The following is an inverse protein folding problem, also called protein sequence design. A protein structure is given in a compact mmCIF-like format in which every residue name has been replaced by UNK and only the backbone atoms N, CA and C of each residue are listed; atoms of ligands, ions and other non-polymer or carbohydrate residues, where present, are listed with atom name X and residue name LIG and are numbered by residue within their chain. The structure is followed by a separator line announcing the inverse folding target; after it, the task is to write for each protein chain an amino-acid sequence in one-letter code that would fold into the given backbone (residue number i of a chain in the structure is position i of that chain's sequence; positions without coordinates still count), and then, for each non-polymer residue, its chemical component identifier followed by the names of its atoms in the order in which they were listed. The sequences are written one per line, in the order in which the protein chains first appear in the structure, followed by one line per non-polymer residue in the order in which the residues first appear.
data_IF_328863364716
#
_entry.id   IF_328863364716
#
_cell.length_a   1.000
_cell.length_b   1.000
_cell.length_c   1.000
_cell.angle_alpha   90.00
_cell.angle_beta   90.00
_cell.angle_gamma   90.00
#
_symmetry.space_group_name_H-M   'P 1'
#
loop_
_entity.id
_entity.type
_entity.pdbx_description
1 polymer ?
#
# COMPACT_ATOMS: atom_id res chain seq x y z
N UNK A 1 7.62 -12.03 0.89
CA UNK A 1 7.75 -10.76 1.06
C UNK A 1 8.29 -10.08 1.42
N UNK A 2 8.86 -9.23 0.38
CA UNK A 2 9.91 -8.01 1.40
C UNK A 2 9.09 -6.88 2.46
N UNK A 3 10.13 -6.67 3.56
CA UNK A 3 9.97 -6.14 4.68
C UNK A 3 9.74 -4.59 4.16
N UNK A 4 9.10 -3.54 4.64
CA UNK A 4 8.69 -2.04 4.38
C UNK A 4 9.38 -1.13 5.33
N UNK A 5 10.24 -0.58 5.20
CA UNK A 5 10.61 0.05 6.62
C UNK A 5 10.56 1.51 6.31
N UNK A 6 10.12 1.78 7.70
CA UNK A 6 9.98 3.82 7.71
C UNK A 6 10.95 4.29 8.59
N UNK A 7 11.62 4.63 7.96
CA UNK A 7 12.47 5.70 8.61
C UNK A 7 12.46 7.07 8.86
N UNK A 8 12.46 7.64 10.13
CA UNK A 8 11.74 9.36 10.72
C UNK A 8 12.97 9.32 11.25
N UNK A 9 13.37 10.82 11.16
CA UNK A 9 14.37 11.24 11.39
C UNK A 9 13.84 12.83 12.16
N UNK A 10 14.45 12.78 13.61
CA UNK A 10 13.94 13.98 14.45
C UNK A 10 15.01 14.92 14.83
N UNK A 11 15.46 15.82 13.97
CA UNK A 11 16.47 16.72 14.42
C UNK A 11 16.56 17.65 15.53
N UNK A 12 15.00 17.77 16.21
CA UNK A 12 14.61 18.41 17.51
C UNK A 12 13.28 17.36 17.93
N UNK A 13 14.41 16.67 18.98
CA UNK A 13 13.34 15.60 19.64
C UNK A 13 12.40 16.05 20.75
N UNK A 14 11.30 15.69 21.04
CA UNK A 14 9.92 15.79 21.69
C UNK A 14 10.63 14.95 23.05
N UNK A 15 10.09 15.43 24.21
CA UNK A 15 10.27 15.15 25.53
C UNK A 15 10.04 13.02 25.18
N UNK A 16 8.56 12.72 24.66
CA UNK A 16 8.61 11.38 24.50
C UNK A 16 9.31 10.78 23.71
N UNK A 17 10.29 11.50 23.24
CA UNK A 17 10.80 10.58 22.38
C UNK A 17 12.51 10.19 22.87
N UNK A 18 12.95 10.81 24.09
CA UNK A 18 13.62 10.43 24.88
C UNK A 18 13.01 9.03 25.81
N UNK A 19 14.31 8.09 25.46
CA UNK A 19 14.14 6.91 26.23
C UNK A 19 14.25 7.35 28.04
N UNK A 20 13.10 6.31 28.61
CA UNK A 20 13.42 6.49 30.33
C UNK A 20 14.37 5.36 30.33
N UNK A 21 14.99 4.77 29.46
CA UNK A 21 15.63 3.43 29.99
C UNK A 21 17.32 3.93 30.03
N UNK A 22 17.90 4.97 28.93
CA UNK A 22 18.60 5.46 28.93
C UNK A 22 18.61 6.87 27.78
N UNK A 23 18.72 7.83 27.86
CA UNK A 23 18.82 9.40 27.30
C UNK A 23 19.95 9.00 26.25
N UNK A 24 20.78 8.01 25.93
CA UNK A 24 22.07 8.42 25.46
C UNK A 24 21.48 7.45 24.06
N UNK A 25 20.01 6.68 24.48
CA UNK A 25 19.60 5.83 23.41
C UNK A 25 19.08 6.91 22.14
N UNK A 26 19.33 6.97 20.84
CA UNK A 26 19.27 8.08 19.77
C UNK A 26 18.26 6.79 19.03
N UNK A 27 18.43 6.08 18.78
CA UNK A 27 17.79 4.93 17.76
C UNK A 27 16.47 3.87 18.34
N UNK A 28 15.12 3.75 17.84
CA UNK A 28 14.67 3.84 18.45
C UNK A 28 13.76 2.42 16.94
N UNK A 29 13.50 1.29 17.45
CA UNK A 29 12.65 0.63 16.77
C UNK A 29 11.40 0.03 16.90
N UNK A 30 10.45 -0.18 16.69
CA UNK A 30 8.62 -0.15 16.84
C UNK A 30 8.26 -1.32 15.51
N UNK A 31 7.96 -2.25 16.55
CA UNK A 31 7.05 -3.34 16.08
C UNK A 31 5.66 -2.85 16.52
N UNK A 32 4.65 -3.48 15.50
CA UNK A 32 2.88 -3.27 16.08
C UNK A 32 2.55 -4.15 16.64
N UNK A 33 2.27 -4.20 18.14
CA UNK A 33 1.58 -4.89 18.56
C UNK A 33 -0.25 -4.45 18.37
N UNK A 34 -0.85 -5.30 18.35
CA UNK A 34 -2.48 -4.90 18.34
C UNK A 34 -2.69 -5.11 19.76
N UNK A 35 -4.09 -4.46 19.84
CA UNK A 35 -4.39 -4.14 21.46
C UNK A 35 -5.31 -5.25 21.92
N UNK A 36 -5.33 -6.82 20.99
CA UNK A 36 -5.87 -8.00 21.47
C UNK A 36 -5.25 -8.74 21.65
N UNK A 37 -3.70 -8.53 21.46
CA UNK A 37 -2.35 -9.48 21.62
C UNK A 37 -2.08 -10.34 20.60
N UNK A 38 -3.25 -10.52 19.39
CA UNK A 38 -3.29 -10.79 17.96
C UNK A 38 -1.85 -10.92 17.50
N UNK A 39 -0.78 -11.96 17.45
CA UNK A 39 0.26 -12.58 16.68
C UNK A 39 0.32 -12.46 15.26
N UNK A 40 0.02 -11.09 15.17
CA UNK A 40 0.25 -11.49 13.13
C UNK A 40 1.69 -10.69 12.60
N UNK A 41 2.35 -11.30 12.03
CA UNK A 41 3.70 -10.72 11.44
C UNK A 41 2.96 -9.51 10.24
N UNK A 42 3.22 -8.72 10.49
CA UNK A 42 3.48 -7.34 9.48
C UNK A 42 4.81 -6.89 9.28
N UNK A 43 4.37 -6.44 7.88
CA UNK A 43 5.23 -5.90 7.09
C UNK A 43 6.10 -4.95 7.12
N UNK A 44 5.45 -3.98 7.96
CA UNK A 44 6.09 -2.77 8.48
C UNK A 44 6.78 -2.82 9.58
N UNK A 45 7.98 -1.97 9.63
CA UNK A 45 9.09 -1.47 10.82
C UNK A 45 9.26 -0.21 10.65
N UNK A 46 8.95 0.06 11.76
CA UNK A 46 9.86 1.83 12.43
C UNK A 46 11.22 2.29 12.90
N UNK A 47 11.64 3.17 12.43
CA UNK A 47 12.52 3.41 13.11
C UNK A 47 12.43 4.76 13.27
N UNK A 48 12.33 5.44 14.58
CA UNK A 48 12.31 6.61 14.81
C UNK A 48 13.93 7.11 15.64
N UNK A 49 14.79 8.18 15.02
CA UNK A 49 15.73 8.41 15.23
C UNK A 49 16.25 9.61 15.56
N UNK A 50 16.54 9.95 16.85
CA UNK A 50 16.60 11.43 17.03
C UNK A 50 18.14 11.68 17.05
N UNK A 51 18.59 12.68 16.12
CA UNK A 51 19.82 13.38 15.81
C UNK A 51 20.50 14.34 16.33
N UNK A 52 19.44 15.12 17.45
CA UNK A 52 19.78 15.87 18.50
C UNK A 52 20.72 14.94 19.87
N UNK A 53 20.32 13.63 20.00
CA UNK A 53 20.87 12.58 21.22
C UNK A 53 21.97 12.65 20.32
N UNK A 54 21.74 11.92 19.53
CA UNK A 54 22.86 11.11 18.64
C UNK A 54 24.07 12.08 18.72
N UNK A 55 24.13 13.37 18.08
CA UNK A 55 24.66 14.83 18.06
C UNK A 55 25.38 15.28 19.57
N UNK A 56 24.64 14.51 20.07
CA UNK A 56 24.62 15.30 21.47
C UNK A 56 25.81 14.42 22.30
N UNK A 57 25.49 13.42 22.45
CA UNK A 57 26.19 11.73 23.00
C UNK A 57 26.50 10.98 22.32
N UNK A 58 26.96 10.89 20.82
CA UNK A 58 27.63 10.22 20.15
C UNK A 58 28.66 10.41 18.95
N UNK A 59 28.28 12.04 18.27
CA UNK A 59 28.48 12.49 17.44
C UNK A 59 30.44 12.98 17.38
N UNK A 60 30.28 13.66 18.99
CA UNK A 60 31.69 14.04 18.84
C UNK A 60 32.45 13.06 18.82
N UNK A 61 32.56 11.78 19.84
CA UNK A 61 33.45 10.96 19.70
C UNK A 61 33.43 10.07 18.82
N UNK A 62 32.64 9.90 17.27
CA UNK A 62 33.28 10.18 16.00
C UNK A 62 34.02 10.86 15.18
N UNK A 63 33.92 12.50 15.41
CA UNK A 63 34.85 13.45 15.13
C UNK A 63 36.16 12.98 16.06
N UNK A 64 36.68 12.59 16.75
CA UNK A 64 37.45 12.39 17.40
C UNK A 64 38.00 10.79 17.22
N UNK A 65 37.39 10.37 15.99
CA UNK A 65 38.08 9.09 15.08
C UNK A 65 37.57 7.83 16.25
N UNK A 66 36.69 7.49 17.40
CA UNK A 66 36.36 6.77 17.70
C UNK A 66 35.04 5.78 16.94
N UNK A 67 35.55 5.61 16.31
CA UNK A 67 34.02 5.06 15.03
C UNK A 67 33.77 3.56 15.50
N UNK A 68 34.21 2.81 16.52
CA UNK A 68 33.94 1.69 17.17
C UNK A 68 32.64 1.50 17.49
N UNK A 69 31.68 0.46 17.45
CA UNK A 69 30.17 0.79 18.03
C UNK A 69 30.30 0.28 19.19
N UNK A 70 29.09 1.08 20.13
CA UNK A 70 29.06 0.94 21.60
C UNK A 70 27.73 0.53 21.88
N UNK A 71 27.29 0.42 23.16
CA UNK A 71 26.07 -0.44 23.07
C UNK A 71 24.92 0.10 22.97
N UNK A 72 24.78 1.25 23.13
CA UNK A 72 23.72 2.27 22.95
C UNK A 72 23.31 2.59 20.59
N UNK A 73 24.01 2.24 20.26
CA UNK A 73 24.33 2.72 19.29
C UNK A 73 23.55 1.57 17.89
N UNK A 74 23.22 0.26 19.07
CA UNK A 74 22.22 -0.64 18.14
C UNK A 74 21.57 -1.50 19.28
N UNK A 75 20.64 -1.84 19.10
CA UNK A 75 19.84 -2.99 20.07
C UNK A 75 19.67 -4.18 18.99
N UNK A 76 20.46 -5.19 19.02
CA UNK A 76 20.44 -6.35 17.96
C UNK A 76 19.24 -7.17 18.48
N UNK A 77 19.07 -7.12 19.41
CA UNK A 77 17.43 -7.89 19.77
C UNK A 77 16.20 -8.00 19.16
N UNK A 78 16.08 -6.80 18.35
CA UNK A 78 15.40 -6.11 17.60
C UNK A 78 15.31 -6.43 16.06
N UNK A 79 16.59 -7.68 15.73
CA UNK A 79 17.13 -7.81 14.30
C UNK A 79 16.26 -9.73 14.20
N UNK A 80 15.87 -10.22 13.88
CA UNK A 80 15.69 -11.82 13.65
C UNK A 80 17.46 -12.40 13.12
N UNK A 81 18.06 -11.91 12.27
CA UNK A 81 18.99 -11.80 11.57
C UNK A 81 19.73 -10.97 12.53
N UNK A 82 20.65 -11.36 13.49
CA UNK A 82 21.71 -10.09 14.08
C UNK A 82 22.57 -8.96 12.92
N UNK A 83 22.45 -7.98 13.61
CA UNK A 83 23.48 -7.16 12.59
C UNK A 83 25.25 -7.42 12.59
N UNK A 84 24.88 -7.20 11.35
CA UNK A 84 26.39 -7.14 10.68
C UNK A 84 27.38 -6.15 11.05
N UNK A 85 28.81 -6.20 11.42
CA UNK A 85 29.48 -4.80 11.57
C UNK A 85 29.14 -3.85 10.35
N UNK A 86 29.19 -4.55 9.22
CA UNK A 86 29.01 -3.24 7.93
C UNK A 86 28.14 -3.05 8.23
N UNK A 87 26.69 -2.95 8.85
CA UNK A 87 25.55 -2.15 8.87
C UNK A 87 25.91 -1.57 10.10
N UNK A 88 26.25 -1.78 11.08
CA UNK A 88 26.71 -0.60 12.39
C UNK A 88 27.71 0.45 11.92
N UNK A 89 28.77 0.11 11.13
CA UNK A 89 29.50 0.81 11.02
C UNK A 89 28.93 1.63 9.73
N UNK A 90 27.88 1.39 8.63
CA UNK A 90 27.43 2.02 7.88
C UNK A 90 26.31 2.92 8.39
N UNK A 91 25.62 2.66 9.60
CA UNK A 91 24.52 3.14 10.22
C UNK A 91 25.26 4.62 11.28
N UNK A 92 26.42 4.51 11.68
CA UNK A 92 27.01 5.47 12.41
C UNK A 92 27.72 6.59 10.75
N UNK A 93 27.99 5.84 9.89
CA UNK A 93 28.64 7.24 9.09
C UNK A 93 27.73 7.85 8.20
N UNK A 94 26.57 6.96 8.18
CA UNK A 94 25.03 7.87 7.93
C UNK A 94 24.77 9.10 8.77
N UNK A 95 24.40 8.38 9.90
CA UNK A 95 24.06 9.11 10.79
C UNK A 95 25.23 10.84 11.30
N UNK A 96 26.70 10.18 11.37
CA UNK A 96 27.54 11.22 11.49
C UNK A 96 27.32 12.12 9.68
N UNK A 97 27.55 12.10 8.82
CA UNK A 97 26.79 12.75 7.64
C UNK A 97 25.85 13.74 8.18
N UNK A 98 24.61 13.21 8.55
CA UNK A 98 23.22 14.22 8.44
C UNK A 98 23.48 14.92 9.85
N UNK A 99 24.55 14.75 11.02
CA UNK A 99 24.89 15.65 11.69
C UNK A 99 26.28 17.02 11.50
N UNK A 100 26.41 16.06 10.09
CA UNK A 100 27.87 17.22 9.78
C UNK A 100 27.29 18.54 9.30
N UNK A 101 27.99 19.24 10.13
CA UNK A 101 27.18 21.32 9.78
C UNK A 101 28.33 21.77 8.93
N UNK A 102 29.86 21.30 8.98
CA UNK A 102 30.91 22.20 7.67
C UNK A 102 31.59 21.09 7.10
N UNK A 103 32.19 21.82 6.33
CA UNK A 103 32.51 20.82 5.05
C UNK A 103 33.70 20.27 5.32
N UNK A 104 34.38 21.11 6.54
CA UNK A 104 35.82 20.23 7.20
C UNK A 104 34.98 18.85 8.41
N UNK A 105 34.09 19.09 9.11
CA UNK A 105 33.38 17.77 9.96
C UNK A 105 33.40 16.74 8.87
N UNK A 106 32.85 17.10 7.33
CA UNK A 106 32.35 16.12 6.36
C UNK A 106 34.00 15.54 5.78
N UNK A 107 35.11 16.39 5.77
CA UNK A 107 36.00 15.89 5.60
C UNK A 107 36.38 14.97 6.21
N UNK A 108 36.35 15.48 7.48
CA UNK A 108 36.97 14.29 8.65
C UNK A 108 36.33 13.14 8.52
N UNK A 109 35.31 13.25 8.52
CA UNK A 109 34.27 12.19 7.67
C UNK A 109 34.87 11.13 7.21
N UNK A 110 35.04 11.71 5.87
CA UNK A 110 35.92 10.86 4.90
C UNK A 110 36.91 10.29 4.82
N UNK A 111 37.67 10.84 6.22
CA UNK A 111 38.75 10.20 6.23
C UNK A 111 38.40 8.88 7.27
N UNK A 112 37.41 8.84 7.66
CA UNK A 112 37.44 7.83 8.64
C UNK A 112 35.77 6.83 7.83
N UNK A 113 35.21 7.51 6.92
CA UNK A 113 34.41 6.46 6.07
C UNK A 113 34.48 6.86 4.54
N UNK A 114 35.51 6.39 3.85
CA UNK A 114 36.62 6.82 2.40
C UNK A 114 35.25 6.89 1.38
N UNK A 115 34.06 5.77 1.55
CA UNK A 115 33.30 6.01 0.74
C UNK A 115 32.22 7.20 0.41
N UNK A 116 32.27 8.01 1.68
CA UNK A 116 31.27 8.94 1.47
C UNK A 116 32.13 10.63 0.59
N UNK A 117 33.47 9.86 0.27
CA UNK A 117 33.85 10.48 -0.58
C UNK A 117 32.83 11.25 -2.01
N UNK A 118 32.55 10.49 -2.88
CA UNK A 118 31.35 10.42 -3.56
C UNK A 118 30.61 11.26 -3.36
N UNK A 119 30.00 10.99 -1.97
CA UNK A 119 28.52 12.10 -1.53
C UNK A 119 29.25 13.08 -1.39
N UNK A 120 30.48 13.45 -0.57
CA UNK A 120 31.43 14.47 -0.12
C UNK A 120 31.45 15.80 -1.44
N UNK A 121 31.55 14.94 -2.56
CA UNK A 121 31.91 15.65 -3.61
C UNK A 121 30.60 16.02 -4.61
N UNK A 122 29.49 15.34 -4.20
CA UNK A 122 27.55 16.07 -5.05
C UNK A 122 27.66 17.26 -3.84
N UNK A 123 28.06 16.54 -2.55
CA UNK A 123 27.37 18.18 -1.89
C UNK A 123 28.17 18.65 -2.07
N UNK A 124 29.40 19.09 -2.68
CA UNK A 124 30.47 20.52 -3.27
C UNK A 124 29.77 20.52 -4.60
N UNK A 125 29.65 20.10 -5.39
CA UNK A 125 28.73 20.45 -6.33
C UNK A 125 27.56 20.74 -6.05
N UNK A 126 26.97 20.84 -5.21
CA UNK A 126 25.28 21.10 -4.63
C UNK A 126 25.38 22.33 -4.33
N UNK A 127 26.85 22.65 -3.68
CA UNK A 127 26.98 24.55 -2.86
C UNK A 127 27.47 25.05 -3.70
N UNK A 128 28.20 24.83 -4.30
CA UNK A 128 28.26 25.33 -5.58
C UNK A 128 27.88 26.07 -6.91
N UNK A 129 26.29 24.91 -7.29
CA UNK A 129 25.58 25.27 -8.32
C UNK A 129 24.36 24.56 -7.74
N UNK A 130 23.56 25.97 -7.00
CA UNK A 130 22.67 25.43 -6.14
C UNK A 130 21.27 25.46 -6.90
N UNK A 131 21.43 26.22 -8.27
CA UNK A 131 19.98 26.34 -8.92
C UNK A 131 19.83 24.94 -9.60
N UNK A 132 21.49 24.00 -10.03
CA UNK A 132 20.80 22.51 -10.44
C UNK A 132 20.11 21.66 -9.13
N UNK A 133 20.92 22.17 -8.07
CA UNK A 133 19.80 21.83 -6.36
C UNK A 133 18.65 21.51 -6.69
N UNK A 134 18.17 22.93 -7.02
CA UNK A 134 16.80 23.40 -6.91
C UNK A 134 15.55 22.68 -8.36
N UNK A 135 16.50 22.24 -9.77
CA UNK A 135 16.13 21.70 -10.24
C UNK A 135 16.16 20.06 -10.02
N UNK A 136 17.01 19.63 -9.15
CA UNK A 136 16.79 18.07 -9.14
C UNK A 136 15.95 17.82 -7.96
N UNK A 137 15.56 18.94 -6.99
CA UNK A 137 14.37 18.80 -6.02
C UNK A 137 12.66 18.88 -7.40
N UNK A 138 13.08 19.67 -7.90
CA UNK A 138 11.56 20.25 -8.77
C UNK A 138 11.68 18.39 -9.46
N UNK A 139 12.39 17.76 -10.13
CA UNK A 139 12.40 17.04 -10.92
C UNK A 139 12.02 15.61 -9.81
N UNK A 140 12.32 15.31 -8.70
CA UNK A 140 12.08 14.46 -7.70
C UNK A 140 10.32 14.24 -7.50
N UNK A 141 10.25 15.74 -6.68
CA UNK A 141 9.02 15.97 -7.02
C UNK A 141 7.94 16.10 -7.81
N UNK A 142 8.50 15.70 -9.14
CA UNK A 142 7.21 15.79 -10.47
C UNK A 142 7.25 13.99 -10.19
N UNK A 143 8.29 13.40 -9.94
CA UNK A 143 8.61 11.73 -9.92
C UNK A 143 7.31 10.72 -9.20
N UNK A 144 7.12 11.82 -8.17
CA UNK A 144 6.45 11.05 -6.93
C UNK A 144 4.98 11.46 -7.44
N UNK A 145 4.78 12.94 -7.91
CA UNK A 145 3.14 12.85 -8.26
C UNK A 145 2.82 12.32 -9.54
N UNK A 146 4.06 12.06 -10.47
CA UNK A 146 3.60 11.09 -11.76
C UNK A 146 3.32 9.34 -11.40
N UNK A 147 4.19 9.11 -10.38
CA UNK A 147 3.92 7.59 -9.42
C UNK A 147 2.19 7.45 -8.78
N UNK A 148 2.18 8.90 -8.12
CA UNK A 148 0.80 8.26 -7.92
C UNK A 148 -0.30 8.89 -8.97
N UNK A 149 -0.34 9.29 -9.72
CA UNK A 149 -1.33 9.19 -11.13
C UNK A 149 -1.45 8.35 -11.38
N UNK A 150 -0.04 7.40 -12.08
CA UNK A 150 -0.40 5.81 -12.36
C UNK A 150 -0.89 5.18 -11.43
N UNK A 151 -0.41 5.14 -10.32
CA UNK A 151 -0.95 3.96 -9.23
C UNK A 151 -2.38 4.74 -8.93
N UNK A 152 -2.88 5.60 -9.27
CA UNK A 152 -4.26 5.78 -9.58
C UNK A 152 -4.76 5.36 -10.64
N UNK A 153 -4.46 5.99 -12.06
CA UNK A 153 -4.67 5.40 -12.73
C UNK A 153 -4.85 3.82 -13.14
N UNK A 154 -4.29 2.90 -12.44
CA UNK A 154 -3.97 1.48 -12.60
C UNK A 154 -5.24 1.02 -11.43
N UNK A 155 -5.28 1.57 -10.49
CA UNK A 155 -6.81 1.73 -9.41
C UNK A 155 -7.82 1.95 -9.97
N UNK A 156 -8.00 3.01 -11.20
CA UNK A 156 -9.49 3.07 -11.65
C UNK A 156 -9.43 2.31 -12.75
N UNK A 157 -8.59 1.50 -13.05
CA UNK A 157 -8.32 0.54 -14.62
C UNK A 157 -8.94 -0.92 -13.93
N UNK A 158 -8.37 -0.85 -12.89
CA UNK A 158 -9.18 -2.12 -12.18
C UNK A 158 -10.44 -2.57 -11.70
N UNK A 159 -11.20 -0.90 -11.11
CA UNK A 159 -12.39 -0.25 -10.82
C UNK A 159 -13.28 -0.91 -11.90
N UNK A 160 -12.45 -0.56 -13.49
CA UNK A 160 -13.76 -0.39 -14.54
C UNK A 160 -13.64 -1.98 -14.97
N UNK A 161 -12.52 -2.55 -14.90
CA UNK A 161 -12.61 -3.99 -15.18
C UNK A 161 -13.81 -4.84 -14.51
N UNK A 162 -13.76 -4.63 -13.07
CA UNK A 162 -14.68 -5.49 -12.34
C UNK A 162 -15.93 -4.68 -12.55
N UNK A 163 -16.43 -3.51 -12.87
CA UNK A 163 -17.73 -2.27 -13.36
C UNK A 163 -17.60 -3.24 -15.08
N UNK A 164 -17.42 -3.48 -15.65
CA UNK A 164 -17.40 -3.84 -16.96
C UNK A 164 -17.72 -5.77 -16.58
N UNK A 165 -17.28 -6.31 -16.31
CA UNK A 165 -17.21 -8.35 -15.61
C UNK A 165 -18.86 -7.74 -15.15
N UNK A 166 -19.19 -7.09 -14.52
CA UNK A 166 -20.57 -7.02 -14.03
C UNK A 166 -21.85 -6.51 -14.58
N UNK A 167 -21.32 -5.52 -15.37
CA UNK A 167 -22.41 -5.27 -16.40
C UNK A 167 -21.96 -6.54 -17.18
N UNK A 168 -21.49 -7.01 -17.65
CA UNK A 168 -21.84 -8.03 -18.75
C UNK A 168 -22.40 -9.21 -18.35
N UNK A 169 -22.29 -9.43 -17.05
CA UNK A 169 -22.77 -10.65 -16.54
C UNK A 169 -24.93 -10.19 -16.30
N UNK A 170 -24.73 -8.40 -15.70
CA UNK A 170 -26.00 -8.21 -15.73
C UNK A 170 -27.15 -8.41 -16.99
N UNK A 171 -25.86 -8.02 -18.52
CA UNK A 171 -26.75 -8.03 -19.84
C UNK A 171 -27.22 -10.00 -20.17
N UNK A 172 -26.18 -10.38 -19.78
CA UNK A 172 -26.40 -12.12 -19.80
C UNK A 172 -27.59 -12.43 -19.39
N UNK A 173 -27.48 -11.76 -18.04
CA UNK A 173 -28.89 -12.56 -17.53
C UNK A 173 -30.18 -11.63 -17.49
N UNK A 174 -30.29 -10.40 -18.13
CA UNK A 174 -31.28 -9.78 -19.18
C UNK A 174 -31.69 -10.12 -20.75
N UNK A 175 -30.83 -10.87 -20.81
CA UNK A 175 -30.63 -11.86 -22.29
C UNK A 175 -32.19 -13.14 -21.93
N UNK A 176 -31.11 -13.53 -20.87
CA UNK A 176 -32.02 -15.08 -20.52
C UNK A 176 -32.95 -14.80 -20.06
N UNK A 177 -33.57 -13.85 -19.33
CA UNK A 177 -34.63 -13.44 -18.31
C UNK A 177 -35.67 -12.90 -20.06
N UNK A 178 -35.20 -12.25 -21.23
CA UNK A 178 -35.64 -11.87 -22.23
C UNK A 178 -36.14 -13.04 -22.67
N UNK A 179 -34.94 -14.09 -22.95
CA UNK A 179 -35.64 -15.11 -24.08
C UNK A 179 -36.93 -16.40 -22.77
N UNK A 180 -36.46 -16.60 -21.40
CA UNK A 180 -36.99 -16.96 -20.69
C UNK A 180 -38.83 -16.13 -20.76
N UNK A 181 -38.59 -14.91 -20.76
CA UNK A 181 -40.46 -14.65 -21.00
C UNK A 181 -40.95 -14.76 -22.05
N UNK A 182 -40.26 -14.84 -23.36
CA UNK A 182 -40.64 -14.92 -24.57
C UNK A 182 -41.18 -16.54 -24.60
N UNK A 183 -40.64 -17.43 -23.90
CA UNK A 183 -40.91 -18.72 -24.31
C UNK A 183 -42.13 -18.72 -23.66
N UNK A 184 -42.25 -18.07 -22.31
CA UNK A 184 -43.18 -18.27 -21.70
C UNK A 184 -44.83 -18.14 -22.26
N UNK A 185 -44.39 -16.54 -23.37
CA UNK A 185 -45.56 -16.35 -23.42
C UNK A 185 -46.12 -17.37 -24.89
N UNK A 186 -45.28 -17.64 -25.87
CA UNK A 186 -45.73 -18.79 -26.62
C UNK A 186 -45.98 -19.53 -26.08
N UNK A 187 -45.98 -20.50 -25.15
CA UNK A 187 -46.47 -21.51 -24.28
C UNK A 187 -48.09 -21.07 -23.54
N UNK A 188 -48.18 -20.07 -23.09
CA UNK A 188 -49.51 -19.24 -22.39
C UNK A 188 -50.37 -19.21 -23.77
N UNK A 189 -49.85 -18.79 -24.80
CA UNK A 189 -50.32 -18.66 -26.64
C UNK A 189 -51.26 -19.91 -26.84
N UNK A 190 -49.97 -20.57 -26.92
CA UNK A 190 -50.50 -22.40 -26.87
C UNK A 190 -51.63 -22.43 -26.01
N UNK A 191 -51.38 -22.81 -25.08
CA UNK A 191 -52.49 -22.94 -23.60
C UNK A 191 -53.56 -22.51 -24.28
N UNK A 192 -53.57 -21.02 -24.45
CA UNK A 192 -54.60 -20.74 -24.63
C UNK A 192 -55.88 -20.67 -25.35
N UNK A 193 -55.10 -21.41 -27.03
CA UNK A 193 -55.78 -21.93 -28.26
C UNK A 193 -56.37 -23.42 -28.02
N UNK A 194 -55.28 -24.16 -27.67
CA UNK A 194 -55.75 -25.19 -26.95
C UNK A 194 -57.17 -25.05 -25.95
N UNK A 195 -57.19 -24.38 -25.08
CA UNK A 195 -58.46 -24.52 -24.41
C UNK A 195 -59.69 -23.78 -25.21
N UNK A 196 -59.65 -22.96 -26.09
CA UNK A 196 -60.60 -22.33 -26.72
C UNK A 196 -60.59 -23.60 -27.98
N UNK A 197 -60.25 -24.36 -28.11
CA UNK A 197 -60.49 -25.04 -29.20
C UNK A 197 -61.29 -26.22 -28.36
N UNK A 198 -60.95 -26.83 -26.84
CA UNK A 198 -61.57 -27.37 -26.46
C UNK A 198 -63.04 -26.73 -25.76
N UNK A 199 -62.84 -25.83 -25.66
CA UNK A 199 -64.35 -25.05 -25.38
C UNK A 199 -65.28 -25.40 -26.57
N UNK A 200 -64.57 -24.80 -27.62
CA UNK A 200 -65.29 -24.96 -28.88
C UNK A 200 -66.22 -26.49 -29.17
N UNK A 201 -65.46 -27.77 -28.52
CA UNK A 201 -65.74 -28.86 -28.27
C UNK A 201 -66.59 -29.17 -27.73
N UNK A 202 -66.85 -28.83 -26.67
CA UNK A 202 -67.82 -29.15 -25.51
C UNK A 202 -69.35 -28.51 -25.81
N UNK A 203 -69.13 -26.83 -26.49
CA UNK A 203 -70.12 -26.20 -26.81
C UNK A 203 -70.71 -27.15 -27.83
N UNK A 204 -70.15 -27.80 -28.96
CA UNK A 204 -70.75 -28.58 -29.51
C UNK A 204 -71.87 -29.97 -29.37
N UNK A 205 -70.40 -30.46 -28.04
CA UNK A 205 -71.47 -31.57 -27.50
C UNK A 205 -72.87 -31.38 -26.60
N UNK A 206 -72.76 -29.98 -26.17
CA UNK A 206 -73.51 -29.41 -25.53
C UNK A 206 -75.00 -29.40 -26.18
N UNK A 207 -74.44 -29.02 -27.54
CA UNK A 207 -75.69 -28.67 -28.72
C UNK A 207 -76.36 -30.31 -28.89
N UNK A 208 -75.64 -31.07 -28.95
CA UNK A 208 -75.94 -32.47 -29.84
C UNK A 208 -76.77 -32.97 -28.82
N UNK A 209 -76.26 -32.91 -27.33
CA UNK A 209 -76.81 -33.37 -25.98
C UNK A 209 -78.54 -32.24 -25.89
N UNK A 210 -78.20 -31.38 -26.05
CA UNK A 210 -79.88 -30.36 -26.55
C UNK A 210 -80.69 -31.45 -27.44
N UNK A 211 -80.30 -31.28 -28.31
CA UNK A 211 -80.95 -31.76 -29.14
C UNK A 211 -81.62 -33.10 -29.12
N UNK A 212 -80.50 -33.88 -28.55
CA UNK A 212 -80.73 -35.52 -27.89
C UNK A 212 -81.98 -35.57 -26.82
N UNK A 213 -82.12 -34.40 -26.20
CA UNK A 213 -82.90 -34.10 -25.31
C UNK A 213 -84.33 -34.00 -25.59
N UNK A 214 -84.45 -33.26 -26.34
CA UNK A 214 -85.12 -32.62 -27.29
C UNK A 214 -86.10 -33.21 -27.87
N UNK A 215 -85.36 -34.96 -28.72
CA UNK A 215 -86.29 -35.59 -29.57
C UNK A 215 -86.72 -36.94 -28.40
N UNK A 216 -86.10 -36.33 -26.88
CA UNK A 216 -86.96 -37.08 -26.02
C UNK A 216 -88.56 -37.31 -25.12
N UNK A 217 -88.56 -35.26 -25.57
CA UNK A 217 -89.75 -34.82 -25.19
C UNK A 217 -90.82 -35.42 -26.09
#
# INVERSE_FOLDING_TARGET
MKKVHTIIFFEKSSKSLKSHIDKRLYFHVGRIKFNTNIKMKLLQEYHLISLDTFKKYRYSDIIEGRIDSVDFDCDDSQYEIGLTEKMRTDRLKYLSLFCAETPDEINRLVSFFPDLYAIRQKINEYLTRPEEVLNMFSEALRILDNNTAELMADRYKAELEVANKKAERWKAEAEKRSTEAEARRVEAEQGRAQAEARIKELEDQLKELELQYEKLK
#
